data_IF_294123062747
#
_entry.id   IF_294123062747
#
_cell.length_a   1.000
_cell.length_b   1.000
_cell.length_c   1.000
_cell.angle_alpha   90.00
_cell.angle_beta   90.00
_cell.angle_gamma   90.00
#
_symmetry.space_group_name_H-M   'P 1'
#
loop_
_entity.id
_entity.type
_entity.pdbx_description
1 polymer ?
#
# COMPACT_ATOMS: atom_id res chain seq x y z
N UNK A 1 17.46 -19.42 15.55
CA UNK A 1 16.49 -17.99 16.60
C UNK A 1 14.78 -18.15 15.78
N UNK A 2 14.27 -18.90 16.69
CA UNK A 2 12.75 -19.34 16.55
C UNK A 2 12.09 -17.71 15.85
N UNK A 3 11.56 -17.20 14.55
CA UNK A 3 10.83 -16.28 13.94
C UNK A 3 9.38 -16.02 15.26
N UNK A 4 9.98 -15.07 15.70
CA UNK A 4 9.10 -15.00 17.38
C UNK A 4 6.90 -14.48 16.57
N UNK A 5 7.31 -14.08 15.63
CA UNK A 5 6.30 -13.47 14.69
C UNK A 5 7.17 -13.25 13.44
N UNK A 6 6.47 -13.81 12.62
CA UNK A 6 6.61 -13.81 10.94
C UNK A 6 5.12 -13.69 9.92
N UNK A 7 4.97 -12.91 8.64
CA UNK A 7 3.68 -13.06 8.13
C UNK A 7 4.24 -13.87 6.60
N UNK A 8 3.27 -14.92 6.32
CA UNK A 8 3.15 -15.97 5.43
C UNK A 8 1.85 -16.49 5.14
N UNK A 9 1.79 -17.08 3.79
CA UNK A 9 0.56 -17.43 3.50
C UNK A 9 0.01 -18.77 3.58
N UNK A 10 -0.77 -19.13 4.28
CA UNK A 10 -1.56 -20.42 4.78
C UNK A 10 -1.67 -21.22 3.69
N UNK A 11 -2.57 -22.71 4.02
CA UNK A 11 -2.94 -23.47 2.98
C UNK A 11 -3.88 -23.08 2.20
N UNK A 12 -4.59 -22.10 2.95
CA UNK A 12 -5.86 -21.71 2.63
C UNK A 12 -5.62 -20.29 0.95
N UNK A 13 -4.14 -20.28 1.33
CA UNK A 13 -3.66 -18.74 0.19
C UNK A 13 -3.97 -18.01 1.23
N UNK A 14 -4.18 -17.61 2.38
CA UNK A 14 -4.68 -16.49 2.70
C UNK A 14 -3.41 -16.02 3.59
N UNK A 15 -3.27 -14.82 3.58
CA UNK A 15 -1.94 -14.25 4.65
C UNK A 15 -2.17 -14.41 5.88
N UNK A 16 -1.19 -14.88 6.83
CA UNK A 16 -1.64 -14.61 8.46
C UNK A 16 -0.27 -14.89 9.04
N UNK A 17 -0.46 -14.02 10.20
CA UNK A 17 1.03 -13.90 11.10
C UNK A 17 1.27 -15.41 11.74
N UNK A 18 2.26 -16.04 12.07
CA UNK A 18 3.08 -17.03 12.28
C UNK A 18 3.56 -16.78 13.29
N UNK A 19 4.08 -18.23 14.00
CA UNK A 19 5.48 -18.00 15.29
C UNK A 19 4.53 -17.75 16.50
N UNK A 20 5.60 -18.43 17.15
CA UNK A 20 5.27 -18.94 18.86
C UNK A 20 4.36 -17.01 19.53
N UNK A 21 4.23 -16.02 19.23
CA UNK A 21 3.21 -15.13 19.64
C UNK A 21 2.54 -14.59 18.73
N UNK A 22 2.03 -15.60 17.98
CA UNK A 22 1.18 -15.42 16.76
C UNK A 22 -0.73 -15.24 17.35
N UNK A 23 -0.82 -16.10 18.78
CA UNK A 23 -2.11 -16.11 19.07
C UNK A 23 -1.68 -14.79 20.05
N UNK A 24 -1.03 -13.47 20.60
CA UNK A 24 -1.53 -12.88 20.91
C UNK A 24 -1.87 -11.90 20.01
N UNK A 25 -2.19 -12.16 18.58
CA UNK A 25 -2.61 -11.25 17.51
C UNK A 25 -3.47 -12.06 16.93
N UNK A 26 -4.33 -12.95 17.00
CA UNK A 26 -5.53 -13.81 16.49
C UNK A 26 -6.32 -12.13 15.69
N UNK A 27 -7.05 -11.47 16.39
CA UNK A 27 -7.51 -10.63 15.33
C UNK A 27 -7.21 -9.96 14.20
N UNK A 28 -5.58 -9.99 14.20
CA UNK A 28 -4.96 -9.59 12.78
C UNK A 28 -5.30 -10.74 11.89
N UNK A 29 -4.81 -11.78 12.24
CA UNK A 29 -5.63 -13.58 11.12
C UNK A 29 -7.05 -13.41 10.64
N UNK A 30 -8.02 -13.12 12.01
CA UNK A 30 -9.16 -12.99 11.12
C UNK A 30 -9.64 -11.47 10.60
N UNK A 31 -8.88 -10.44 10.79
CA UNK A 31 -8.89 -9.50 9.71
C UNK A 31 -8.53 -9.57 8.41
N UNK A 32 -7.34 -10.13 8.25
CA UNK A 32 -6.82 -11.16 6.83
C UNK A 32 -7.66 -11.95 6.03
N UNK A 33 -8.09 -12.85 6.92
CA UNK A 33 -9.36 -13.31 6.39
C UNK A 33 -10.59 -12.93 5.60
N UNK A 34 -10.89 -11.95 6.53
CA UNK A 34 -12.07 -10.93 6.41
C UNK A 34 -11.52 -10.06 5.02
N UNK A 35 -10.32 -9.74 5.01
CA UNK A 35 -10.34 -9.04 3.80
C UNK A 35 -10.05 -9.74 2.61
N UNK A 36 -10.04 -11.38 2.53
CA UNK A 36 -9.47 -12.48 1.69
C UNK A 36 -11.09 -12.57 0.81
N UNK A 37 -11.90 -12.82 2.08
CA UNK A 37 -13.46 -12.85 2.06
C UNK A 37 -14.08 -11.99 1.31
N UNK A 38 -13.51 -10.78 1.70
CA UNK A 38 -14.39 -9.54 1.06
C UNK A 38 -13.21 -9.44 -0.42
N UNK A 39 -12.84 -10.23 -1.10
CA UNK A 39 -11.93 -10.66 -2.50
C UNK A 39 -11.35 -9.74 -2.51
N UNK A 40 -10.29 -8.96 -1.94
CA UNK A 40 -9.68 -7.82 -1.85
C UNK A 40 -8.33 -8.48 -2.62
N UNK A 41 -7.41 -8.15 -3.38
CA UNK A 41 -6.24 -8.49 -4.07
C UNK A 41 -5.37 -9.59 -3.39
N UNK A 42 -5.05 -10.49 -3.44
CA UNK A 42 -3.49 -10.89 -2.72
C UNK A 42 -2.53 -10.03 -2.32
N UNK A 43 -2.16 -8.74 -3.20
CA UNK A 43 -1.16 -8.02 -2.99
C UNK A 43 -1.46 -6.99 -1.90
N UNK A 44 -2.95 -6.94 -1.90
CA UNK A 44 -3.54 -5.80 -0.49
C UNK A 44 -3.44 -6.47 0.72
N UNK A 45 -3.90 -8.17 0.55
CA UNK A 45 -3.87 -8.44 1.84
C UNK A 45 -2.11 -8.86 2.06
N UNK A 46 -1.52 -9.11 1.04
CA UNK A 46 -0.18 -8.89 1.65
C UNK A 46 0.66 -7.96 2.32
N UNK A 47 0.33 -6.54 1.58
CA UNK A 47 0.83 -5.70 2.04
C UNK A 47 0.70 -5.04 3.50
N UNK A 48 -1.07 -5.53 3.95
CA UNK A 48 -1.92 -5.29 4.91
C UNK A 48 -0.98 -6.25 5.67
N UNK A 49 -0.94 -7.58 5.49
CA UNK A 49 -0.10 -8.56 6.74
C UNK A 49 1.39 -8.26 6.95
N UNK A 50 2.50 -7.59 6.14
CA UNK A 50 3.43 -6.95 7.01
C UNK A 50 3.00 -6.21 7.33
N UNK A 51 2.49 -4.98 6.96
CA UNK A 51 2.10 -3.74 7.99
C UNK A 51 1.68 -4.02 8.99
N UNK A 52 0.96 -4.91 9.65
CA UNK A 52 0.17 -5.13 10.47
C UNK A 52 1.19 -6.14 11.55
N UNK A 53 2.19 -7.11 10.55
CA UNK A 53 3.12 -7.57 11.36
C UNK A 53 4.23 -6.63 12.01
N UNK A 54 4.32 -5.38 11.30
CA UNK A 54 5.44 -4.67 11.76
C UNK A 54 5.13 -3.96 13.33
N UNK A 55 3.30 -3.46 12.93
CA UNK A 55 3.06 -2.73 14.37
C UNK A 55 2.44 -3.77 15.23
N UNK A 56 2.49 -5.01 15.22
CA UNK A 56 2.40 -6.27 15.98
C UNK A 56 3.64 -6.39 16.91
N UNK A 57 5.01 -5.96 15.83
CA UNK A 57 6.33 -6.67 16.41
C UNK A 57 6.58 -5.30 17.33
N UNK A 58 6.51 -4.07 16.84
CA UNK A 58 6.39 -2.82 17.73
C UNK A 58 5.67 -3.23 19.17
N UNK A 59 4.44 -3.37 18.74
CA UNK A 59 3.84 -3.23 20.30
C UNK A 59 4.37 -4.69 21.21
N UNK A 60 4.54 -5.61 20.68
CA UNK A 60 5.09 -6.85 21.65
C UNK A 60 6.75 -6.01 22.33
N UNK A 61 7.68 -5.50 21.71
CA UNK A 61 8.73 -4.25 22.14
C UNK A 61 8.50 -3.65 23.17
N UNK A 62 7.05 -2.96 22.94
CA UNK A 62 6.61 -1.88 24.17
C UNK A 62 5.63 -2.57 24.78
N UNK A 63 5.76 -4.09 24.90
CA UNK A 63 4.81 -5.04 25.85
C UNK A 63 3.10 -4.27 26.60
N UNK A 64 3.03 -4.07 24.92
CA UNK A 64 1.27 -3.76 24.83
C UNK A 64 1.00 -4.70 24.00
N UNK A 65 -0.59 -4.76 24.52
CA UNK A 65 -1.47 -5.85 24.11
C UNK A 65 -2.35 -4.99 23.24
N UNK A 66 -2.71 -5.86 22.00
CA UNK A 66 -3.48 -5.30 20.44
C UNK A 66 -4.59 -4.57 21.04
N UNK A 67 -5.61 -4.83 22.51
CA UNK A 67 -6.96 -4.79 22.65
C UNK A 67 -6.36 -3.54 23.25
N UNK A 68 -5.59 -3.02 23.87
CA UNK A 68 -5.82 -2.20 24.93
C UNK A 68 -5.04 -0.69 24.16
N UNK A 69 -4.93 -0.76 22.67
CA UNK A 69 -4.11 0.28 21.40
C UNK A 69 -5.24 1.10 21.28
N UNK A 70 -4.95 2.79 22.14
CA UNK A 70 -5.46 4.10 22.73
C UNK A 70 -4.56 4.73 21.12
N UNK A 71 -5.17 6.00 21.19
CA UNK A 71 -4.53 7.18 20.24
C UNK A 71 -3.31 7.35 20.94
N UNK A 72 -2.74 7.45 21.90
CA UNK A 72 -1.58 7.52 22.47
C UNK A 72 -0.25 6.33 21.82
N UNK A 73 -0.69 5.15 21.57
CA UNK A 73 -0.09 3.97 21.66
C UNK A 73 0.00 4.29 19.79
N UNK A 74 -1.08 4.76 19.26
CA UNK A 74 -0.76 4.90 17.70
C UNK A 74 0.24 6.19 17.44
N UNK A 75 -0.08 7.41 18.27
CA UNK A 75 1.04 8.16 18.18
C UNK A 75 2.58 7.70 18.72
N UNK A 76 3.15 7.13 19.71
CA UNK A 76 4.05 6.39 20.10
C UNK A 76 4.34 5.65 18.59
N UNK A 77 3.61 4.61 18.29
CA UNK A 77 3.85 4.31 16.49
C UNK A 77 4.26 4.73 15.86
N UNK A 78 4.02 5.71 16.00
CA UNK A 78 4.13 7.25 14.42
C UNK A 78 5.55 7.58 14.77
N UNK A 79 5.72 7.89 16.13
CA UNK A 79 7.20 8.10 16.53
C UNK A 79 8.13 7.31 16.25
N UNK A 80 8.28 5.81 16.73
CA UNK A 80 8.55 5.05 16.49
C UNK A 80 9.12 4.58 14.64
N UNK A 81 7.99 4.46 14.00
CA UNK A 81 8.46 4.86 12.40
C UNK A 81 9.23 5.82 12.15
N UNK A 82 9.14 7.68 12.82
CA UNK A 82 9.85 8.55 12.16
C UNK A 82 11.48 8.37 12.93
N UNK A 83 11.25 7.61 13.80
CA UNK A 83 12.83 7.53 14.56
C UNK A 83 13.69 6.10 13.83
N UNK A 84 12.89 5.33 13.53
CA UNK A 84 13.54 4.11 12.74
C UNK A 84 14.50 3.72 12.83
N UNK A 85 15.84 3.41 12.80
CA UNK A 85 16.87 3.36 11.91
C UNK A 85 16.74 1.85 10.77
N UNK A 86 17.51 1.99 9.64
CA UNK A 86 16.82 0.97 8.88
C UNK A 86 17.93 0.25 8.21
N UNK A 87 18.62 -0.95 8.61
CA UNK A 87 20.05 -1.65 8.06
C UNK A 87 20.25 -1.13 6.43
N UNK A 88 21.46 -0.95 6.42
CA UNK A 88 21.63 -0.19 4.70
C UNK A 88 21.45 1.02 4.24
N UNK A 89 20.56 1.45 5.63
CA UNK A 89 20.83 3.02 5.32
C UNK A 89 21.71 4.07 5.93
N UNK A 90 22.38 5.13 5.53
CA UNK A 90 23.69 5.78 6.51
C UNK A 90 22.70 6.71 7.16
N UNK A 91 23.60 6.15 8.21
CA UNK A 91 23.09 6.57 9.56
C UNK A 91 22.71 8.04 9.56
N UNK A 92 22.03 8.70 10.93
CA UNK A 92 21.71 9.97 10.79
C UNK A 92 22.52 11.02 10.20
N UNK A 93 23.82 11.20 9.98
CA UNK A 93 24.75 12.00 9.64
C UNK A 93 24.90 11.99 8.01
N UNK A 94 24.04 11.30 7.35
CA UNK A 94 24.08 11.43 5.83
C UNK A 94 22.42 12.04 5.32
N UNK A 95 22.63 13.22 4.89
CA UNK A 95 21.19 14.22 4.79
C UNK A 95 20.89 13.96 3.46
N UNK A 96 19.59 13.12 2.96
CA UNK A 96 18.87 13.10 1.73
C UNK A 96 18.43 14.25 1.25
N UNK A 97 19.52 15.05 0.35
CA UNK A 97 19.41 16.13 -0.58
C UNK A 97 18.13 16.31 -1.26
N UNK A 98 17.29 14.64 -1.88
CA UNK A 98 16.19 14.85 -2.27
C UNK A 98 15.21 14.72 -1.51
N UNK A 99 15.05 14.53 -0.48
CA UNK A 99 14.06 14.24 1.02
C UNK A 99 13.88 14.69 2.24
N UNK A 100 15.44 15.50 2.42
CA UNK A 100 15.05 16.25 3.19
C UNK A 100 15.05 15.80 5.21
N UNK A 101 15.49 14.36 4.91
CA UNK A 101 15.76 13.34 6.11
C UNK A 101 16.80 12.21 6.15
N UNK A 102 16.86 12.24 7.17
CA UNK A 102 18.53 11.74 7.66
C UNK A 102 17.56 9.74 8.29
N UNK A 103 16.69 10.05 8.89
CA UNK A 103 15.93 9.07 9.63
C UNK A 103 14.86 8.62 9.21
N UNK A 104 14.09 7.31 9.78
CA UNK A 104 12.68 6.97 9.90
C UNK A 104 12.21 6.21 8.50
N UNK A 105 11.20 5.68 8.50
CA UNK A 105 10.54 5.33 7.07
C UNK A 105 10.05 6.21 6.27
N UNK A 106 9.57 6.39 4.83
CA UNK A 106 9.40 7.17 4.20
C UNK A 106 7.95 7.38 4.69
N UNK A 107 7.36 8.59 4.36
CA UNK A 107 6.05 9.09 4.53
C UNK A 107 4.53 8.11 4.23
N UNK A 108 5.04 7.69 3.02
CA UNK A 108 3.81 6.94 2.43
C UNK A 108 4.00 5.28 2.89
N UNK A 109 5.21 4.93 3.52
CA UNK A 109 4.68 3.87 4.20
C UNK A 109 4.28 3.87 5.35
N UNK A 110 4.87 5.08 6.42
CA UNK A 110 3.87 5.39 7.10
C UNK A 110 2.47 4.62 7.34
N UNK A 111 1.74 6.05 6.12
CA UNK A 111 0.88 6.16 6.29
C UNK A 111 -0.21 4.83 5.42
N UNK A 112 0.67 4.03 4.52
CA UNK A 112 -0.20 2.86 4.73
C UNK A 112 0.06 1.66 5.72
N UNK A 113 1.03 1.85 6.79
CA UNK A 113 1.15 1.00 7.83
C UNK A 113 -0.26 1.45 8.82
N UNK A 114 -0.68 2.99 8.80
CA UNK A 114 -1.78 3.59 9.38
C UNK A 114 -3.06 3.33 8.97
N UNK A 115 -3.14 2.94 7.74
CA UNK A 115 -4.31 2.60 7.09
C UNK A 115 -5.07 1.01 7.17
N UNK A 116 -3.44 0.42 7.42
CA UNK A 116 -4.01 -0.94 7.62
C UNK A 116 -4.28 -1.40 8.94
N UNK A 117 -3.82 -0.29 10.10
CA UNK A 117 -4.42 -0.08 11.26
C UNK A 117 -5.88 0.43 11.33
N UNK A 118 -5.50 1.37 10.46
CA UNK A 118 -7.10 1.82 10.61
C UNK A 118 -8.53 1.06 10.13
N UNK A 119 -7.83 -0.07 9.27
CA UNK A 119 -8.83 -0.84 8.88
C UNK A 119 -8.65 -2.31 9.78
N UNK A 120 -8.12 -2.39 10.45
CA UNK A 120 -8.03 -3.49 11.49
C UNK A 120 -9.06 -2.97 12.49
N UNK A 121 -9.12 -1.95 13.39
CA UNK A 121 -9.47 -1.44 13.84
C UNK A 121 -11.21 -1.28 14.07
N UNK A 122 -11.15 -0.86 12.40
CA UNK A 122 -12.67 -0.90 12.18
C UNK A 122 -12.91 -1.93 11.71
N UNK A 123 -12.54 -3.03 11.43
CA UNK A 123 -13.15 -4.02 11.33
C UNK A 123 -13.36 -5.01 13.27
N UNK A 124 -12.82 -4.52 14.14
CA UNK A 124 -12.64 -4.75 15.31
C UNK A 124 -13.99 -3.91 15.79
N UNK A 125 -13.97 -3.11 15.38
CA UNK A 125 -15.57 -1.84 15.88
C UNK A 125 -16.73 -2.18 14.85
N UNK A 126 -16.64 -3.11 13.36
CA UNK A 126 -18.00 -3.96 13.28
C UNK A 126 -18.27 -4.90 13.60
N UNK A 127 -17.30 -5.79 14.28
CA UNK A 127 -17.45 -7.10 15.02
C UNK A 127 -18.15 -6.92 16.66
N UNK A 128 -17.83 -5.55 17.38
CA UNK A 128 -18.40 -4.84 18.44
C UNK A 128 -18.17 -4.09 18.45
N UNK A 129 -19.74 -3.53 18.53
CA UNK A 129 -19.90 -2.35 18.78
C UNK A 129 -19.35 -1.04 19.82
N UNK A 130 -19.53 -1.80 21.29
CA UNK A 130 -18.76 -1.83 22.21
C UNK A 130 -17.38 -1.81 22.29
N UNK A 131 -16.62 -2.05 21.04
CA UNK A 131 -15.21 -2.06 20.82
C UNK A 131 -14.82 -0.25 21.12
N UNK A 132 -14.30 -0.30 21.49
CA UNK A 132 -13.55 1.53 21.49
C UNK A 132 -12.45 1.34 20.27
N UNK A 133 -12.77 1.94 18.86
CA UNK A 133 -11.43 2.28 18.15
C UNK A 133 -10.31 3.11 18.36
N UNK A 134 -9.32 3.19 18.48
CA UNK A 134 -7.88 4.07 18.54
C UNK A 134 -8.32 4.99 17.19
N UNK A 135 -8.49 4.60 16.35
CA UNK A 135 -8.84 5.70 15.13
C UNK A 135 -10.13 6.23 14.86
N UNK A 136 -10.25 7.01 15.46
CA UNK A 136 -11.37 7.83 15.52
C UNK A 136 -12.19 8.09 13.88
N UNK A 137 -12.70 7.04 14.00
CA UNK A 137 -14.15 7.36 12.71
C UNK A 137 -15.69 8.27 12.85
N UNK A 138 -15.36 9.09 13.52
CA UNK A 138 -15.87 10.08 14.18
C UNK A 138 -16.41 11.35 12.72
N UNK A 139 -17.13 11.82 12.95
CA UNK A 139 -17.73 13.14 11.88
C UNK A 139 -16.25 14.29 11.58
N UNK A 140 -15.71 14.24 12.83
CA UNK A 140 -14.70 15.25 12.87
C UNK A 140 -13.46 15.00 12.09
N UNK A 141 -13.24 14.22 10.85
CA UNK A 141 -11.81 14.02 10.52
C UNK A 141 -12.24 14.63 8.96
N UNK A 142 -12.70 15.50 8.44
CA UNK A 142 -13.56 15.93 7.43
C UNK A 142 -12.74 17.11 6.80
N UNK A 143 -11.35 16.45 6.42
CA UNK A 143 -10.91 17.80 5.18
C UNK A 143 -10.44 17.47 4.04
N UNK A 144 -11.23 18.58 2.97
CA UNK A 144 -11.21 18.42 1.75
C UNK A 144 -9.64 18.25 1.29
N UNK A 145 -9.47 17.11 0.19
CA UNK A 145 -8.92 17.40 -0.70
C UNK A 145 -8.90 18.12 -1.86
N UNK A 146 -7.97 18.98 -1.98
CA UNK A 146 -7.72 20.05 -3.31
C UNK A 146 -8.42 19.60 -4.16
N UNK A 147 -8.41 18.78 -5.00
CA UNK A 147 -8.68 17.98 -6.67
C UNK A 147 -10.27 18.10 -6.41
N UNK A 148 -10.85 18.02 -4.79
CA UNK A 148 -12.22 17.84 -4.69
C UNK A 148 -12.93 19.39 -4.44
N UNK A 149 -12.02 20.07 -4.83
CA UNK A 149 -12.64 21.83 -5.04
C UNK A 149 -12.87 22.55 -6.27
N UNK A 150 -13.43 21.62 -7.42
CA UNK A 150 -13.10 21.43 -8.65
C UNK A 150 -13.88 20.74 -10.06
N UNK A 151 -15.45 21.17 -9.98
CA UNK A 151 -16.15 20.34 -10.33
C UNK A 151 -17.47 20.90 -10.41
N UNK A 152 -18.42 21.32 -11.04
CA UNK A 152 -19.65 21.48 -11.58
C UNK A 152 -20.49 20.67 -10.17
N UNK A 153 -20.30 19.88 -9.79
CA UNK A 153 -20.92 18.84 -8.76
C UNK A 153 -20.28 18.91 -7.36
N UNK A 154 -19.24 20.20 -6.77
CA UNK A 154 -18.27 19.76 -6.04
C UNK A 154 -19.06 20.08 -4.65
N UNK A 155 -20.36 20.66 -4.41
CA UNK A 155 -21.08 21.11 -3.22
C UNK A 155 -21.84 19.75 -3.27
N UNK A 156 -21.62 18.79 -3.93
CA UNK A 156 -22.62 17.42 -3.88
C UNK A 156 -21.75 15.88 -3.64
N UNK A 157 -20.28 16.67 -3.02
CA UNK A 157 -18.92 15.78 -2.95
C UNK A 157 -18.84 15.29 -1.20
N UNK A 158 -19.32 14.60 -1.14
CA UNK A 158 -19.09 14.25 0.23
C UNK A 158 -17.43 14.07 0.78
N UNK A 159 -17.06 15.31 1.35
CA UNK A 159 -15.78 15.05 1.90
C UNK A 159 -15.40 13.84 2.36
N UNK A 160 -14.41 13.40 1.24
CA UNK A 160 -13.25 11.89 2.36
C UNK A 160 -12.59 12.33 3.37
N UNK A 161 -12.56 11.48 4.22
CA UNK A 161 -12.25 11.45 5.86
C UNK A 161 -10.58 10.96 5.72
N UNK A 162 -9.90 12.29 5.75
CA UNK A 162 -8.39 12.03 5.99
C UNK A 162 -8.11 11.76 7.67
N UNK A 163 -7.64 10.54 8.12
CA UNK A 163 -6.73 10.60 9.23
C UNK A 163 -6.15 11.52 10.27
N UNK A 164 -6.25 11.77 11.33
CA UNK A 164 -5.69 13.06 11.56
C UNK A 164 -4.10 12.62 11.94
N UNK A 165 -4.35 11.28 11.71
CA UNK A 165 -2.63 10.24 12.39
C UNK A 165 -1.90 10.51 10.82
N UNK A 166 -2.42 10.94 9.68
CA UNK A 166 -1.96 11.01 8.63
C UNK A 166 -0.25 12.31 8.68
N UNK A 167 0.27 11.24 8.17
CA UNK A 167 2.13 11.81 7.44
C UNK A 167 1.68 12.41 6.43
N UNK A 168 2.29 14.13 6.65
CA UNK A 168 2.28 14.91 5.31
C UNK A 168 3.09 14.56 4.24
N UNK A 169 3.07 13.65 2.84
CA UNK A 169 3.92 13.59 1.99
C UNK A 169 4.15 14.65 1.10
N UNK A 170 5.36 14.87 1.02
CA UNK A 170 5.87 15.81 -0.55
C UNK A 170 5.14 15.39 -1.83
N UNK A 171 4.52 16.08 -2.29
CA UNK A 171 4.07 16.09 -3.65
C UNK A 171 5.40 16.36 -4.56
N UNK A 172 5.36 14.84 -5.20
CA UNK A 172 6.40 15.24 -6.11
C UNK A 172 5.92 14.83 -7.94
N UNK A 173 6.31 15.44 -8.50
CA UNK A 173 6.37 15.79 -10.34
C UNK A 173 6.88 14.59 -10.69
N UNK A 174 6.02 13.71 -11.35
CA UNK A 174 6.64 12.36 -12.36
C UNK A 174 8.24 13.17 -13.29
N UNK A 175 8.92 12.93 -13.23
CA UNK A 175 10.04 13.20 -14.25
C UNK A 175 10.15 11.85 -15.32
N UNK A 176 9.21 12.94 -16.16
CA UNK A 176 9.24 11.93 -17.85
C UNK A 176 10.66 11.73 -18.29
N UNK A 177 10.44 10.73 -19.31
CA UNK A 177 11.68 10.78 -19.86
C UNK A 177 11.75 11.40 -21.00
N UNK A 178 13.14 12.10 -21.66
CA UNK A 178 13.25 12.70 -23.15
C UNK A 178 12.82 12.10 -24.31
N UNK A 179 12.86 12.19 -25.21
CA UNK A 179 12.79 11.71 -26.43
C UNK A 179 13.93 10.53 -26.99
N UNK A 180 14.93 11.29 -26.44
CA UNK A 180 16.21 10.19 -26.63
C UNK A 180 16.65 9.72 -25.73
N UNK A 181 16.29 9.47 -24.46
CA UNK A 181 16.23 8.61 -22.99
C UNK A 181 15.13 7.79 -23.51
N UNK A 182 14.39 7.78 -23.86
CA UNK A 182 13.02 6.82 -24.48
C UNK A 182 13.62 6.14 -25.41
N UNK A 183 14.31 6.67 -26.65
CA UNK A 183 14.99 5.95 -27.52
C UNK A 183 16.16 5.07 -27.20
N UNK A 184 16.60 5.68 -26.43
CA UNK A 184 18.19 4.85 -26.05
C UNK A 184 17.82 3.26 -24.66
N UNK A 185 16.78 3.92 -24.02
CA UNK A 185 16.23 2.91 -23.34
C UNK A 185 15.65 1.78 -23.78
N UNK A 186 14.65 1.62 -24.97
CA UNK A 186 14.10 0.51 -25.73
C UNK A 186 15.47 -0.03 -26.68
N UNK A 187 16.63 0.96 -27.02
CA UNK A 187 17.90 0.13 -27.93
C UNK A 187 18.00 -0.60 -27.13
N UNK A 188 18.19 -0.54 -25.74
CA UNK A 188 19.14 -1.01 -24.68
C UNK A 188 18.90 -2.72 -24.57
N UNK A 189 17.42 -2.60 -24.81
CA UNK A 189 17.04 -4.41 -24.68
C UNK A 189 17.33 -4.86 -25.91
N UNK A 190 17.87 -6.40 -25.30
CA UNK A 190 18.31 -7.41 -26.44
C UNK A 190 17.56 -8.19 -26.25
N UNK A 191 16.58 -8.33 -26.45
CA UNK A 191 15.41 -9.47 -26.42
C UNK A 191 14.28 -8.58 -27.29
N UNK A 192 13.72 -9.82 -28.37
CA UNK A 192 12.72 -9.04 -28.93
C UNK A 192 11.46 -8.97 -27.77
N UNK A 193 11.12 -10.06 -27.12
CA UNK A 193 10.50 -10.13 -25.53
C UNK A 193 10.50 -8.78 -25.15
N UNK A 194 11.71 -8.23 -24.67
CA UNK A 194 11.50 -6.99 -23.70
C UNK A 194 11.77 -5.60 -24.37
N UNK A 195 11.84 -5.89 -25.67
CA UNK A 195 11.36 -4.59 -26.55
C UNK A 195 10.17 -4.16 -26.56
N UNK A 196 9.01 -5.27 -27.05
CA UNK A 196 7.87 -5.36 -27.37
C UNK A 196 7.14 -5.01 -25.77
N UNK A 197 7.77 -5.65 -24.48
CA UNK A 197 7.29 -5.52 -23.13
C UNK A 197 7.58 -4.11 -23.46
N UNK A 198 8.34 -2.88 -23.42
CA UNK A 198 8.84 -1.64 -22.73
C UNK A 198 8.27 -0.66 -23.92
N UNK A 199 8.11 -1.39 -25.18
CA UNK A 199 7.48 -0.45 -26.33
C UNK A 199 5.68 -0.61 -26.47
N UNK A 200 5.28 -1.90 -25.54
CA UNK A 200 3.44 -1.47 -24.90
C UNK A 200 3.78 -0.94 -23.74
N UNK A 201 4.48 -0.43 -22.98
CA UNK A 201 4.27 -0.12 -21.75
C UNK A 201 4.36 1.70 -22.47
N UNK A 202 5.65 1.85 -23.07
CA UNK A 202 5.49 3.57 -23.29
C UNK A 202 5.00 3.77 -24.53
N UNK A 203 4.52 3.00 -25.38
CA UNK A 203 3.44 3.51 -26.82
C UNK A 203 1.68 3.01 -26.67
N UNK A 204 1.41 2.27 -25.84
CA UNK A 204 0.26 2.42 -25.30
C UNK A 204 0.04 2.47 -24.13
N UNK A 205 0.46 2.68 -23.61
CA UNK A 205 0.71 3.18 -22.15
C UNK A 205 -0.05 2.13 -21.14
N UNK A 206 0.21 1.15 -21.49
CA UNK A 206 -0.23 -0.41 -20.52
C UNK A 206 1.05 -0.01 -18.90
N UNK A 207 0.23 -0.93 -18.32
CA UNK A 207 1.16 -1.18 -17.02
C UNK A 207 1.71 -2.18 -16.98
N UNK A 208 2.86 -2.27 -16.44
CA UNK A 208 3.78 -3.92 -16.21
C UNK A 208 2.83 -5.00 -15.80
N UNK A 209 1.88 -4.86 -14.93
CA UNK A 209 1.20 -6.11 -14.86
C UNK A 209 0.25 -6.44 -15.89
N UNK A 210 -0.33 -5.16 -16.52
CA UNK A 210 -1.41 -5.54 -17.81
C UNK A 210 -0.40 -6.11 -19.12
N UNK A 211 1.03 -5.65 -19.08
CA UNK A 211 1.31 -6.59 -20.19
C UNK A 211 1.76 -7.95 -20.00
N UNK A 212 2.61 -8.05 -18.45
CA UNK A 212 2.76 -9.12 -17.96
C UNK A 212 1.64 -10.47 -18.06
N UNK A 213 0.76 -10.07 -18.34
CA UNK A 213 -0.79 -10.72 -18.03
C UNK A 213 -1.84 -10.82 -19.28
N UNK A 214 -0.79 -10.34 -20.40
CA UNK A 214 -1.24 -10.60 -21.99
C UNK A 214 -1.36 -11.90 -22.69
N UNK A 215 -1.99 -12.68 -23.30
CA UNK A 215 -2.03 -13.61 -23.79
C UNK A 215 -2.01 -13.55 -25.48
N UNK A 216 -1.45 -14.52 -26.22
CA UNK A 216 -1.49 -14.36 -27.34
C UNK A 216 -2.92 -14.14 -28.07
N UNK A 217 -4.12 -14.88 -27.69
CA UNK A 217 -5.71 -14.86 -27.91
C UNK A 217 -5.79 -12.98 -27.35
N UNK A 218 -5.35 -12.16 -26.92
CA UNK A 218 -5.55 -10.73 -26.64
C UNK A 218 -4.74 -9.64 -28.16
N UNK A 219 -3.98 -10.34 -28.42
CA UNK A 219 -3.49 -9.23 -29.73
C UNK A 219 -4.01 -9.80 -31.15
N UNK A 220 -5.01 -8.39 -31.55
CA UNK A 220 -5.04 -8.68 -33.09
C UNK A 220 -4.34 -8.20 -33.99
N UNK A 221 -3.70 -8.87 -34.57
CA UNK A 221 -2.40 -8.24 -35.50
C UNK A 221 -2.84 -7.80 -36.49
N UNK A 222 -3.82 -8.48 -36.81
CA UNK A 222 -4.62 -7.74 -38.20
C UNK A 222 -4.89 -6.73 -38.20
N UNK A 223 -5.39 -6.38 -36.89
CA UNK A 223 -6.63 -4.66 -36.86
C UNK A 223 -5.57 -3.94 -36.23
N UNK A 224 -4.04 -4.39 -35.19
CA UNK A 224 -3.06 -3.96 -34.65
C UNK A 224 -3.68 -3.10 -33.42
N UNK A 225 -4.17 -4.24 -32.69
CA UNK A 225 -4.86 -3.86 -31.77
C UNK A 225 -4.86 -5.17 -30.14
N UNK A 226 -4.76 -4.36 -28.95
CA UNK A 226 -4.35 -5.12 -27.88
C UNK A 226 -5.50 -5.15 -26.89
N UNK A 227 -6.30 -6.31 -26.76
CA UNK A 227 -7.53 -6.45 -25.41
C UNK A 227 -6.65 -6.29 -24.17
N UNK A 228 -7.03 -5.59 -23.33
CA UNK A 228 -6.34 -5.74 -22.08
C UNK A 228 -6.93 -5.34 -20.46
N UNK A 229 -7.18 -6.16 -19.93
CA UNK A 229 -7.76 -6.18 -18.12
C UNK A 229 -7.19 -5.36 -17.58
N UNK A 230 -8.15 -3.95 -17.26
CA UNK A 230 -7.62 -3.23 -16.36
C UNK A 230 -7.67 -3.21 -14.74
N UNK A 231 -7.63 -2.11 -13.77
CA UNK A 231 -8.02 -2.33 -12.82
C UNK A 231 -9.23 -2.34 -12.15
N UNK A 232 -9.76 -3.23 -11.72
CA UNK A 232 -11.39 -3.56 -11.46
C UNK A 232 -12.01 -4.27 -12.29
N UNK A 233 -11.36 -5.05 -13.46
CA UNK A 233 -11.75 -6.73 -13.94
C UNK A 233 -12.36 -5.81 -15.55
N UNK A 234 -12.16 -4.29 -15.84
CA UNK A 234 -12.89 -3.78 -16.73
C UNK A 234 -11.60 -4.07 -18.22
N UNK A 235 -11.87 -4.45 -19.07
CA UNK A 235 -11.39 -5.24 -20.60
C UNK A 235 -11.51 -3.24 -20.89
N UNK A 236 -10.75 -2.59 -22.12
CA UNK A 236 -10.53 -2.06 -23.09
C UNK A 236 -9.52 -2.44 -24.22
N UNK A 237 -9.44 -1.79 -24.74
CA UNK A 237 -8.70 -2.24 -26.18
C UNK A 237 -7.64 -1.10 -26.33
N UNK A 238 -6.35 -1.31 -26.82
CA UNK A 238 -5.52 -0.20 -26.93
C UNK A 238 -5.23 -0.78 -28.65
N UNK A 239 -4.99 0.47 -29.08
CA UNK A 239 -3.72 0.17 -30.28
C UNK A 239 -2.30 0.27 -30.38
#
# INVERSE_FOLDING_TARGET
MAEELCAAVGDDGVWQLRGTAAGEFELVNEFLGYLADRNFSPRTCRAYAYDLLAFARWLRGEQAALVDVDVDVLLRFLTACREARLPGRPGGNVYSIRDGRNQGYAPATINRRLAAISSLFAFREMRDPQARSPVSSGRAARLRSGRERSGLLAHTAKPKARSPLRVREPRRLPRGLSREESAALLGSFRSWRDRAIGGLMLLSGLRSAEVLGLRVSDVDIARRWVRVFGKGGKERSVP
#
